data_IF_074986063501
#
_entry.id   IF_074986063501
#
_cell.length_a   1.000
_cell.length_b   1.000
_cell.length_c   1.000
_cell.angle_alpha   90.00
_cell.angle_beta   90.00
_cell.angle_gamma   90.00
#
_symmetry.space_group_name_H-M   'P 1'
#
loop_
_entity.id
_entity.type
_entity.pdbx_description
1 polymer ?
#
# COMPACT_ATOMS: atom_id res chain seq x y z
N UNK A 1 -1.23 -6.03 -11.32
CA UNK A 1 -1.77 -5.01 -10.55
C UNK A 1 -0.82 -4.38 -9.46
N UNK A 2 -0.10 -3.32 -8.77
CA UNK A 2 0.26 -3.54 -7.78
C UNK A 2 -0.51 -2.18 -6.85
N UNK A 3 -0.53 -2.32 -5.89
CA UNK A 3 -1.24 -1.68 -4.44
C UNK A 3 0.24 -1.33 -3.70
N UNK A 4 0.06 0.07 -3.18
CA UNK A 4 1.02 0.71 -2.54
C UNK A 4 0.22 1.47 -1.28
N UNK A 5 0.12 1.01 -0.24
CA UNK A 5 -0.28 1.54 0.85
C UNK A 5 0.49 2.01 2.15
N UNK A 6 1.19 3.04 2.24
CA UNK A 6 1.70 4.21 3.20
C UNK A 6 0.86 3.80 4.55
N UNK A 7 0.91 3.69 5.46
CA UNK A 7 -0.18 3.87 6.82
C UNK A 7 1.33 4.39 8.06
N UNK A 8 0.89 5.05 9.21
CA UNK A 8 1.23 5.38 10.13
C UNK A 8 1.30 4.20 11.39
N UNK A 9 2.12 4.15 12.32
CA UNK A 9 2.10 3.47 13.46
C UNK A 9 0.92 3.07 13.99
N UNK A 10 0.00 4.10 13.47
CA UNK A 10 -1.36 4.09 14.67
C UNK A 10 -2.85 3.41 13.51
N UNK A 11 -2.14 2.76 12.26
CA UNK A 11 -2.89 2.03 10.88
C UNK A 11 -3.83 2.97 10.25
N UNK A 12 -3.26 4.15 10.58
CA UNK A 12 -4.11 5.27 9.64
C UNK A 12 -3.48 5.55 7.65
N UNK A 13 -4.09 5.47 6.64
CA UNK A 13 -3.81 5.48 5.83
C UNK A 13 -3.36 7.00 5.30
N UNK A 14 -2.34 6.79 5.22
CA UNK A 14 -1.56 7.98 4.61
C UNK A 14 -1.71 8.42 2.85
N UNK A 15 -1.01 7.29 2.53
CA UNK A 15 -1.39 7.22 0.95
C UNK A 15 -1.91 6.00 0.35
N UNK A 16 -2.72 6.08 -0.18
CA UNK A 16 -3.16 4.85 -1.20
C UNK A 16 -2.98 4.88 -2.64
N UNK A 17 -2.44 4.18 -3.55
CA UNK A 17 -1.65 4.06 -4.69
C UNK A 17 -1.61 2.82 -5.21
N UNK A 18 -2.56 3.02 -6.53
CA UNK A 18 -2.16 1.61 -7.41
C UNK A 18 -1.97 1.73 -8.54
N UNK A 19 -1.40 0.86 -9.16
CA UNK A 19 -0.81 0.89 -10.52
C UNK A 19 -1.68 -0.23 -10.92
N UNK A 20 -2.42 -0.29 -12.27
CA UNK A 20 -2.60 -1.45 -13.48
C UNK A 20 -2.27 -1.27 -14.33
N UNK A 21 -1.26 -2.34 -15.13
CA UNK A 21 -1.22 -2.31 -16.22
C UNK A 21 0.24 -3.42 -16.59
N UNK A 22 0.45 -3.74 -17.48
CA UNK A 22 1.34 -4.66 -17.78
C UNK A 22 2.65 -3.95 -18.36
N UNK A 23 2.79 -3.39 -18.47
CA UNK A 23 3.97 -1.71 -19.21
C UNK A 23 4.58 -1.16 -18.12
N UNK A 24 6.06 -0.83 -18.14
CA UNK A 24 6.74 -0.08 -17.31
C UNK A 24 5.97 1.30 -17.21
N UNK A 25 5.85 1.52 -18.74
CA UNK A 25 4.87 3.05 -18.28
C UNK A 25 3.77 3.55 -17.59
N UNK A 26 3.31 2.56 -17.02
CA UNK A 26 2.06 2.58 -16.71
C UNK A 26 2.36 3.17 -15.36
N UNK A 27 1.51 4.41 -14.57
CA UNK A 27 1.34 4.87 -13.41
C UNK A 27 0.71 4.78 -11.98
N UNK A 28 1.19 4.97 -11.20
CA UNK A 28 0.08 4.89 -10.17
C UNK A 28 -0.08 5.99 -10.11
N UNK A 29 -2.00 5.67 -9.66
CA UNK A 29 -2.74 6.99 -9.65
C UNK A 29 -2.98 6.56 -7.96
N UNK A 30 -3.21 8.17 -7.71
CA UNK A 30 -3.32 8.08 -5.74
C UNK A 30 -4.84 8.47 -5.46
N UNK A 31 -5.85 7.71 -5.08
CA UNK A 31 -6.58 7.19 -4.27
C UNK A 31 -7.13 8.30 -2.96
N UNK A 32 -7.26 9.25 -2.84
CA UNK A 32 -7.15 10.45 -1.92
C UNK A 32 -8.48 10.15 -1.36
N UNK A 33 -9.52 9.59 -1.94
CA UNK A 33 -10.81 8.84 -0.96
C UNK A 33 -10.05 8.20 -0.08
N UNK A 34 -9.54 7.61 0.24
CA UNK A 34 -8.85 6.70 1.29
C UNK A 34 -7.78 7.11 2.13
N UNK A 35 -7.38 8.45 2.55
CA UNK A 35 -6.37 9.03 2.91
C UNK A 35 -6.68 9.46 4.15
N UNK A 36 -6.67 9.57 5.60
CA UNK A 36 -6.72 9.92 6.29
C UNK A 36 -8.23 8.59 7.60
N UNK A 37 -8.75 7.48 6.51
CA UNK A 37 -9.05 6.40 6.87
C UNK A 37 -8.26 5.50 7.84
N UNK A 38 -9.22 4.87 8.67
CA UNK A 38 -8.56 3.50 9.48
C UNK A 38 -8.45 2.29 8.17
N UNK A 39 -6.71 1.69 8.63
CA UNK A 39 -6.71 0.64 7.33
C UNK A 39 -7.85 -0.74 7.33
N UNK A 40 -7.98 -0.71 8.49
CA UNK A 40 -8.96 -1.67 8.77
C UNK A 40 -10.61 -1.21 7.74
N UNK A 41 -10.68 -0.03 7.51
CA UNK A 41 -11.70 0.12 6.68
C UNK A 41 -11.68 0.00 5.17
N UNK A 42 -10.79 -0.11 4.80
CA UNK A 42 -9.72 -0.88 3.57
C UNK A 42 -10.38 -2.22 3.50
N UNK A 43 -10.40 -2.95 4.58
CA UNK A 43 -10.45 -4.38 4.50
C UNK A 43 -12.05 -4.34 4.48
N UNK A 44 -13.27 -3.74 4.52
CA UNK A 44 -14.12 -3.65 5.15
C UNK A 44 -15.03 -3.54 3.93
N UNK A 45 -14.61 -2.76 3.31
CA UNK A 45 -15.50 -2.17 1.81
C UNK A 45 -14.59 -2.47 0.73
N UNK A 46 -15.26 -3.87 -0.28
CA UNK A 46 -15.10 -3.81 -1.62
C UNK A 46 -15.46 -2.89 -2.55
N UNK A 47 -15.87 -1.70 -2.14
CA UNK A 47 -16.19 -0.69 -3.24
C UNK A 47 -14.81 0.04 -3.18
N UNK A 48 -13.84 -0.04 -2.52
CA UNK A 48 -12.66 0.46 -2.78
C UNK A 48 -11.94 -0.38 -4.17
N UNK A 49 -12.43 -1.51 -4.23
CA UNK A 49 -11.47 -2.32 -5.44
C UNK A 49 -11.77 -1.93 -6.47
N UNK A 50 -12.93 -1.38 -6.94
CA UNK A 50 -13.02 -0.58 -8.12
C UNK A 50 -13.71 -1.72 -9.12
N UNK A 51 -15.24 -1.37 -9.78
CA UNK A 51 -15.72 -1.50 -10.55
C UNK A 51 -14.86 -1.07 -11.33
N UNK A 52 -14.15 -1.56 -12.01
CA UNK A 52 -13.10 -1.48 -12.95
C UNK A 52 -11.86 -2.14 -13.61
N UNK A 53 -11.24 -2.54 -12.73
CA UNK A 53 -9.85 -3.13 -13.13
C UNK A 53 -9.75 -3.91 -12.74
N UNK A 54 -9.69 -5.97 -12.89
CA UNK A 54 -9.33 -7.18 -12.60
C UNK A 54 -7.98 -7.04 -11.85
N UNK A 55 -7.89 -7.60 -9.97
CA UNK A 55 -6.89 -7.88 -9.44
C UNK A 55 -6.55 -6.70 -8.86
N UNK A 56 -6.99 -5.19 -8.53
CA UNK A 56 -6.80 -4.49 -7.71
C UNK A 56 -7.29 -4.65 -6.20
N UNK A 57 -8.43 -5.24 -6.00
CA UNK A 57 -8.69 -6.03 -4.93
C UNK A 57 -7.70 -7.06 -4.36
N UNK A 58 -7.34 -7.84 -5.31
CA UNK A 58 -6.11 -8.81 -4.79
C UNK A 58 -4.83 -7.77 -3.88
N UNK A 59 -4.23 -6.90 -4.84
CA UNK A 59 -2.94 -6.16 -4.73
C UNK A 59 -3.25 -5.14 -3.13
N UNK A 60 -4.79 -5.00 -3.21
CA UNK A 60 -4.70 -4.42 -1.73
C UNK A 60 -4.69 -4.77 -0.55
N UNK A 61 -5.24 -6.71 -0.75
CA UNK A 61 -5.15 -7.21 -0.09
C UNK A 61 -4.14 -8.01 0.63
N UNK A 62 -2.98 -8.26 -0.47
CA UNK A 62 -1.78 -8.47 -0.60
C UNK A 62 -1.05 -7.40 0.64
N UNK A 63 -0.87 -6.13 0.03
CA UNK A 63 -0.51 -5.03 0.49
C UNK A 63 -0.80 -4.77 2.15
N UNK A 64 -1.83 -5.25 2.70
CA UNK A 64 -2.61 -5.17 3.83
C UNK A 64 -1.67 -5.93 4.77
N UNK A 65 -1.48 -7.61 3.95
CA UNK A 65 -1.15 -8.59 4.44
C UNK A 65 0.20 -8.35 4.87
N UNK A 66 1.29 -7.79 3.84
CA UNK A 66 2.51 -7.38 4.01
C UNK A 66 3.11 -6.07 5.10
N UNK A 67 1.69 -5.50 5.48
CA UNK A 67 1.97 -4.47 7.04
C UNK A 67 1.57 -5.28 7.76
N UNK A 68 0.60 -6.45 7.90
CA UNK A 68 0.63 -6.70 8.94
C UNK A 68 1.93 -7.69 9.28
N UNK A 69 2.39 -8.68 8.45
CA UNK A 69 3.55 -9.24 8.67
C UNK A 69 4.87 -8.07 9.21
N UNK A 70 4.95 -7.17 8.46
CA UNK A 70 6.05 -6.32 9.36
C UNK A 70 5.81 -5.50 10.42
N UNK A 71 4.33 -5.93 11.08
CA UNK A 71 4.06 -5.49 12.34
C UNK A 71 4.27 -6.45 13.29
N UNK A 72 4.03 -7.50 12.73
CA UNK A 72 4.53 -9.07 13.94
C UNK A 72 5.75 -9.35 13.76
N UNK A 73 6.79 -8.63 13.55
CA UNK A 73 8.24 -9.18 13.30
C UNK A 73 9.03 -7.99 13.50
N UNK A 74 8.98 -6.78 14.26
CA UNK A 74 9.40 -5.90 14.76
C UNK A 74 11.26 -5.63 15.03
N UNK A 75 11.73 -6.39 14.99
CA UNK A 75 12.97 -6.55 14.69
C UNK A 75 13.64 -7.06 13.36
N UNK A 76 12.99 -7.38 12.04
CA UNK A 76 13.10 -7.68 10.80
C UNK A 76 12.98 -5.93 10.07
N UNK A 77 12.85 -4.88 11.06
CA UNK A 77 12.62 -3.90 9.96
C UNK A 77 13.27 -3.61 8.51
N UNK A 78 12.28 -3.75 7.40
CA UNK A 78 12.96 -3.44 6.30
C UNK A 78 13.60 -2.17 6.11
N UNK A 79 14.35 -1.46 6.73
CA UNK A 79 14.98 -0.67 7.20
C UNK A 79 16.10 -0.40 5.99
N UNK A 80 16.81 1.01 5.60
CA UNK A 80 17.41 1.30 4.91
C UNK A 80 18.68 0.49 4.88
N UNK A 81 18.66 -0.81 5.73
CA UNK A 81 20.47 -1.25 6.35
C UNK A 81 21.08 -1.62 5.29
N UNK A 82 21.56 -1.26 4.38
CA UNK A 82 22.25 -1.62 3.40
C UNK A 82 22.76 0.19 2.24
N UNK A 83 21.88 1.04 2.05
CA UNK A 83 21.46 1.91 1.69
C UNK A 83 22.44 2.99 1.90
N UNK A 84 23.78 3.15 1.20
CA UNK A 84 24.64 4.31 1.46
C UNK A 84 23.93 5.62 1.27
N UNK A 85 23.90 6.00 2.11
CA UNK A 85 23.05 7.71 2.26
C UNK A 85 24.33 8.53 1.63
N UNK A 86 24.40 9.08 0.20
CA UNK A 86 25.56 9.73 -0.07
C UNK A 86 25.19 10.99 -0.05
N UNK A 87 26.39 11.27 0.84
CA UNK A 87 25.67 12.82 1.01
C UNK A 87 26.04 13.82 0.76
N UNK A 88 25.59 14.49 0.17
CA UNK A 88 26.13 15.73 -0.79
C UNK A 88 26.72 16.98 -0.01
#
# INVERSE_FOLDING_TARGET
TIALIVVTPDLIVRRMMVMSGRSVLTKFKRHEEFEGIPLDRLRSNPAIMGEGEPGVAEAVRRAIEQIDRARSEPGKKPGLAGLNIARA
#
